data_IF_563907136730
#
_entry.id   IF_563907136730
#
_cell.length_a   1.000
_cell.length_b   1.000
_cell.length_c   1.000
_cell.angle_alpha   90.00
_cell.angle_beta   90.00
_cell.angle_gamma   90.00
#
_symmetry.space_group_name_H-M   'P 1'
#
loop_
_entity.id
_entity.type
_entity.pdbx_description
1 polymer ?
#
# COMPACT_ATOMS: atom_id res chain seq x y z
N UNK A 1 2.43 30.38 -5.47
CA UNK A 1 2.91 29.00 -4.40
C UNK A 1 2.27 28.08 -4.97
N UNK A 2 2.96 26.56 -5.28
CA UNK A 2 2.19 26.05 -6.22
C UNK A 2 1.52 24.85 -4.76
N UNK A 3 1.45 25.22 -3.73
CA UNK A 3 1.10 23.96 -2.74
C UNK A 3 -0.82 23.80 -3.15
N UNK A 4 -1.36 24.41 -4.03
CA UNK A 4 -2.90 23.54 -4.07
C UNK A 4 -2.57 22.73 -5.68
N UNK A 5 -1.55 23.02 -6.62
CA UNK A 5 -0.63 22.48 -7.71
C UNK A 5 -0.27 20.89 -7.21
N UNK A 6 0.66 20.83 -6.22
CA UNK A 6 1.40 19.58 -5.68
C UNK A 6 0.50 18.86 -4.35
N UNK A 7 -0.97 19.55 -3.87
CA UNK A 7 -1.62 19.21 -2.44
C UNK A 7 -2.82 17.93 -3.38
N UNK A 8 -2.77 17.07 -2.97
CA UNK A 8 -4.02 16.03 -3.25
C UNK A 8 -5.29 17.19 -2.94
N UNK A 9 -5.16 17.64 -2.34
CA UNK A 9 -6.58 18.40 -1.41
C UNK A 9 -6.83 17.77 -0.26
N UNK A 10 -8.24 17.97 0.00
CA UNK A 10 -9.23 17.09 1.05
C UNK A 10 -10.51 16.76 0.57
N UNK A 11 -10.71 15.52 0.87
CA UNK A 11 -11.89 14.66 0.04
C UNK A 11 -13.06 14.75 1.15
N UNK A 12 -14.19 14.73 1.54
CA UNK A 12 -15.22 14.98 2.80
C UNK A 12 -16.35 14.04 1.87
N UNK A 13 -16.66 12.92 2.55
CA UNK A 13 -18.18 12.70 2.54
C UNK A 13 -19.12 13.17 3.88
N UNK A 14 -20.12 13.70 2.57
CA UNK A 14 -21.18 14.81 3.28
C UNK A 14 -22.70 14.63 3.59
N UNK A 15 -23.67 14.49 4.26
CA UNK A 15 -24.69 13.91 4.13
C UNK A 15 -25.52 14.99 3.07
N UNK A 16 -25.19 16.05 3.19
CA UNK A 16 -25.45 17.14 2.35
C UNK A 16 -24.12 18.52 2.37
N UNK A 17 -24.65 18.85 0.73
CA UNK A 17 -23.25 19.73 0.57
C UNK A 17 -24.88 20.86 -0.24
N UNK A 18 -24.19 22.02 -0.11
CA UNK A 18 -25.21 23.51 -0.70
C UNK A 18 -23.92 24.31 -0.86
N UNK A 19 -24.49 25.26 -2.24
CA UNK A 19 -23.74 26.31 -2.45
C UNK A 19 -24.75 27.38 -2.13
N UNK A 20 -24.23 28.68 -1.63
CA UNK A 20 -24.43 29.96 -1.71
C UNK A 20 -24.06 30.77 -2.56
N UNK A 21 -24.83 31.27 -3.63
CA UNK A 21 -23.57 31.78 -5.13
C UNK A 21 -24.11 33.07 -4.31
N UNK A 22 -25.04 33.69 -4.03
CA UNK A 22 -25.35 35.23 -3.67
C UNK A 22 -24.40 36.05 -2.61
N UNK A 23 -23.31 34.79 -1.79
CA UNK A 23 -22.78 34.93 -0.37
C UNK A 23 -21.52 34.14 -0.45
N UNK A 24 -21.46 33.13 -2.09
CA UNK A 24 -19.90 32.70 -2.34
C UNK A 24 -19.64 31.62 -1.09
N UNK A 25 -20.62 30.93 -0.43
CA UNK A 25 -20.54 30.25 0.72
C UNK A 25 -20.78 28.90 0.50
N UNK A 26 -20.14 27.81 0.87
CA UNK A 26 -20.35 26.11 1.12
C UNK A 26 -20.69 25.58 1.84
N UNK A 27 -21.95 25.12 2.21
CA UNK A 27 -22.40 24.41 4.01
C UNK A 27 -22.09 23.01 3.53
N UNK A 28 -21.54 22.26 4.57
CA UNK A 28 -21.27 20.72 4.54
C UNK A 28 -21.91 20.28 5.96
N UNK A 29 -23.12 19.15 5.53
CA UNK A 29 -24.10 18.98 6.57
C UNK A 29 -23.08 17.31 6.54
N UNK A 30 -22.62 17.08 8.15
CA UNK A 30 -21.70 16.17 8.20
C UNK A 30 -22.80 14.87 9.00
N UNK A 31 -24.01 15.60 9.13
CA UNK A 31 -25.00 14.87 10.26
C UNK A 31 -24.65 14.99 11.58
N UNK A 32 -25.34 13.90 12.13
CA UNK A 32 -24.99 14.21 13.72
C UNK A 32 -23.45 12.95 13.93
N UNK A 33 -22.71 13.95 14.28
CA UNK A 33 -21.65 13.20 15.12
C UNK A 33 -21.80 12.29 16.54
N UNK A 34 -22.78 12.35 16.92
CA UNK A 34 -23.13 11.42 18.49
C UNK A 34 -23.73 10.88 18.05
N UNK A 35 -24.53 10.53 16.54
CA UNK A 35 -25.11 9.08 16.15
C UNK A 35 -23.74 8.26 15.48
N UNK A 36 -23.96 7.12 15.82
CA UNK A 36 -22.50 6.18 15.27
C UNK A 36 -23.00 6.11 13.64
N UNK A 37 -24.13 6.02 13.23
CA UNK A 37 -24.65 5.55 11.67
C UNK A 37 -23.67 7.15 10.77
N UNK A 38 -24.19 8.21 11.46
CA UNK A 38 -23.53 9.31 10.84
C UNK A 38 -22.66 9.57 10.76
N UNK A 39 -21.75 9.24 11.85
CA UNK A 39 -20.17 9.20 12.52
C UNK A 39 -19.37 8.61 11.48
N UNK A 40 -19.78 7.21 11.67
CA UNK A 40 -18.84 6.60 10.86
C UNK A 40 -19.64 6.26 9.16
N UNK A 41 -19.97 7.29 8.84
CA UNK A 41 -20.77 7.33 7.00
C UNK A 41 -20.39 8.86 6.74
N UNK A 42 -19.84 10.02 7.83
CA UNK A 42 -19.54 11.45 6.79
C UNK A 42 -18.24 11.90 7.71
N UNK A 43 -17.58 12.61 6.87
CA UNK A 43 -16.22 13.32 7.28
C UNK A 43 -15.50 13.11 6.35
N UNK A 44 -13.90 12.94 6.50
CA UNK A 44 -13.20 13.30 5.70
C UNK A 44 -12.53 11.85 5.15
N UNK A 45 -12.39 11.36 3.96
CA UNK A 45 -12.21 9.94 3.32
C UNK A 45 -10.72 10.18 2.92
N UNK A 46 -10.25 11.66 2.28
CA UNK A 46 -8.72 11.19 2.13
C UNK A 46 -8.59 12.69 1.92
N UNK A 47 -7.09 13.05 2.76
CA UNK A 47 -6.31 14.26 2.64
C UNK A 47 -6.34 14.52 4.39
N UNK A 48 -6.26 13.82 5.18
CA UNK A 48 -6.81 13.97 6.53
C UNK A 48 -5.03 14.64 7.34
N UNK A 49 -4.13 13.95 6.61
CA UNK A 49 -2.66 14.75 7.00
C UNK A 49 -2.93 16.24 6.31
N UNK A 50 -3.50 16.71 5.27
CA UNK A 50 -3.52 17.92 4.65
C UNK A 50 -4.16 18.74 5.96
N UNK A 51 -4.91 18.46 6.29
CA UNK A 51 -6.35 18.97 7.00
C UNK A 51 -5.16 19.11 8.52
N UNK A 52 -5.01 18.25 9.26
CA UNK A 52 -4.00 18.50 9.97
C UNK A 52 -3.12 19.48 10.24
N UNK A 53 -2.21 19.36 8.59
CA UNK A 53 -1.08 20.58 8.64
C UNK A 53 -1.80 22.05 8.60
N UNK A 54 -3.21 22.16 7.77
CA UNK A 54 -3.95 23.65 7.87
C UNK A 54 -4.41 24.00 9.33
N UNK A 55 -4.90 22.82 10.28
CA UNK A 55 -5.45 23.12 11.28
C UNK A 55 -4.03 23.16 12.18
N UNK A 56 -3.23 22.91 12.52
CA UNK A 56 -2.01 23.22 12.95
C UNK A 56 -1.11 24.30 12.56
N UNK A 57 -1.23 24.53 11.33
CA UNK A 57 -0.21 26.20 10.97
C UNK A 57 -1.05 27.18 10.42
N UNK A 58 -2.10 27.06 10.05
CA UNK A 58 -3.35 28.78 9.71
C UNK A 58 -2.92 29.24 10.09
N UNK A 59 -2.49 29.52 11.40
CA UNK A 59 -2.01 30.67 12.29
C UNK A 59 -1.02 31.63 12.21
N UNK A 60 -0.87 31.05 11.29
CA UNK A 60 1.16 30.62 11.31
C UNK A 60 1.55 31.38 9.71
N UNK A 61 0.62 31.62 9.01
CA UNK A 61 0.77 31.66 7.32
C UNK A 61 0.74 33.41 7.61
N UNK A 62 1.51 34.60 7.03
CA UNK A 62 1.30 35.89 6.83
C UNK A 62 0.07 36.46 6.82
N UNK A 63 -0.36 37.39 6.82
CA UNK A 63 -1.52 38.17 6.32
C UNK A 63 -1.87 38.14 4.56
N UNK A 64 -0.55 38.53 4.51
CA UNK A 64 -0.19 38.79 2.89
C UNK A 64 -0.53 37.87 2.25
N UNK A 65 -0.35 36.67 2.66
CA UNK A 65 -0.46 35.17 1.85
C UNK A 65 -1.27 34.48 2.05
N UNK A 66 -2.43 34.05 0.56
CA UNK A 66 -2.96 33.24 0.91
C UNK A 66 -2.75 32.13 0.16
N UNK A 67 -3.28 30.94 0.80
CA UNK A 67 -2.65 29.32 0.21
C UNK A 67 -3.93 28.61 -0.46
N UNK A 68 -4.71 28.19 -1.09
CA UNK A 68 -5.28 27.72 -1.63
C UNK A 68 -5.18 25.89 -1.68
N UNK A 69 -6.79 25.16 -0.81
CA UNK A 69 -6.30 24.22 -1.03
C UNK A 69 -7.65 23.14 -2.07
N UNK A 70 -6.97 22.24 -2.83
CA UNK A 70 -8.54 21.52 -3.37
C UNK A 70 -9.42 20.79 -2.24
N UNK A 71 -10.80 20.69 -2.47
CA UNK A 71 -11.91 20.30 -1.46
C UNK A 71 -12.84 19.39 -2.15
N UNK A 72 -12.74 18.33 -2.18
CA UNK A 72 -13.48 17.61 -2.96
C UNK A 72 -15.14 16.81 -2.07
N UNK A 73 -16.17 17.21 -2.52
CA UNK A 73 -17.18 17.04 -1.39
C UNK A 73 -18.01 16.16 -2.31
N UNK A 74 -18.10 14.84 -1.70
CA UNK A 74 -19.06 13.97 -2.04
C UNK A 74 -20.09 13.32 -1.59
N UNK A 75 -21.33 13.32 -1.66
CA UNK A 75 -22.66 13.29 -1.05
C UNK A 75 -23.38 11.96 -2.01
N UNK A 76 -24.23 11.16 -1.05
CA UNK A 76 -25.10 10.09 -1.19
C UNK A 76 -23.69 8.63 -1.64
N UNK A 77 -23.00 8.47 -1.04
CA UNK A 77 -22.10 7.48 -0.77
C UNK A 77 -22.82 6.22 -0.21
N UNK A 78 -22.96 5.58 -0.90
CA UNK A 78 -22.90 4.03 -0.03
C UNK A 78 -22.37 2.95 0.34
N UNK A 79 -20.94 3.26 0.14
CA UNK A 79 -19.67 2.66 0.51
C UNK A 79 -18.56 3.03 0.75
N UNK A 80 -18.85 3.57 1.78
CA UNK A 80 -17.15 4.17 2.33
C UNK A 80 -16.10 3.89 2.02
N UNK A 81 -15.86 2.73 2.78
CA UNK A 81 -14.43 1.98 2.78
C UNK A 81 -14.42 1.61 1.49
N UNK A 82 -14.94 0.89 0.39
CA UNK A 82 -14.68 0.56 -0.53
C UNK A 82 -14.16 2.02 -1.39
N UNK A 83 -14.93 2.96 -1.26
CA UNK A 83 -14.39 4.49 -1.87
C UNK A 83 -13.18 5.01 -1.33
N UNK A 84 -12.71 4.25 0.22
CA UNK A 84 -11.53 5.13 0.88
C UNK A 84 -10.94 4.13 0.22
N UNK A 85 -10.72 2.94 0.40
CA UNK A 85 -10.33 2.06 -0.07
C UNK A 85 -9.43 2.33 -1.52
N UNK A 86 -10.37 2.36 -2.62
CA UNK A 86 -10.02 2.93 -4.07
C UNK A 86 -9.49 3.76 -4.13
N UNK A 87 -9.74 4.81 -3.92
CA UNK A 87 -8.86 5.85 -3.76
C UNK A 87 -7.08 6.14 -3.18
N UNK A 88 -7.26 5.41 -2.26
CA UNK A 88 -5.67 5.09 -1.44
C UNK A 88 -5.47 4.39 -2.27
N UNK A 89 -5.72 3.18 -2.57
CA UNK A 89 -5.44 2.17 -3.92
C UNK A 89 -4.63 2.87 -5.34
N UNK A 90 -5.63 3.82 -6.03
CA UNK A 90 -5.07 4.77 -6.84
C UNK A 90 -4.69 5.62 -7.05
N UNK A 91 -3.87 6.03 -5.57
CA UNK A 91 -3.13 7.23 -5.10
C UNK A 91 -1.90 6.02 -5.42
N UNK A 92 -1.60 5.00 -4.86
CA UNK A 92 -0.27 4.23 -4.64
C UNK A 92 -0.05 3.87 -6.11
N UNK A 93 -1.17 3.54 -6.89
CA UNK A 93 -1.10 3.15 -8.40
C UNK A 93 -0.50 4.33 -9.19
N UNK A 94 -1.11 5.28 -9.52
CA UNK A 94 -0.39 6.81 -9.55
C UNK A 94 1.02 6.69 -9.76
N UNK A 95 1.57 6.87 -8.94
CA UNK A 95 3.07 6.62 -8.18
C UNK A 95 4.19 5.60 -8.95
N UNK A 96 3.51 4.12 -9.00
CA UNK A 96 3.96 3.09 -9.87
C UNK A 96 3.96 3.39 -11.18
N UNK A 97 2.62 3.77 -11.68
CA UNK A 97 2.35 4.01 -13.30
C UNK A 97 3.74 5.52 -13.65
N UNK A 98 3.51 6.15 -12.24
CA UNK A 98 4.41 7.45 -13.07
C UNK A 98 6.15 7.01 -12.94
N UNK A 99 6.24 6.09 -12.02
CA UNK A 99 8.01 5.74 -11.82
C UNK A 99 8.48 4.70 -13.22
N UNK A 100 7.34 3.75 -13.97
CA UNK A 100 7.40 3.19 -14.95
C UNK A 100 7.93 4.08 -15.82
N UNK A 101 7.29 5.18 -16.20
CA UNK A 101 7.53 6.22 -17.18
C UNK A 101 8.71 6.43 -17.51
N UNK A 102 8.89 6.65 -16.74
CA UNK A 102 10.75 6.97 -16.09
C UNK A 102 11.04 5.99 -16.72
N UNK A 103 10.91 5.14 -17.12
CA UNK A 103 11.82 3.75 -17.20
C UNK A 103 12.77 2.74 -16.09
N UNK A 104 12.11 3.34 -14.57
CA UNK A 104 12.89 3.03 -13.25
C UNK A 104 12.50 1.43 -13.33
N UNK A 105 11.62 0.52 -14.02
CA UNK A 105 11.72 -0.67 -13.88
C UNK A 105 12.46 -1.44 -14.91
N UNK A 106 13.38 -0.65 -15.29
CA UNK A 106 14.53 -1.41 -16.48
C UNK A 106 15.17 -2.38 -16.26
N UNK A 107 15.69 -1.86 -14.96
CA UNK A 107 16.61 -3.34 -14.38
C UNK A 107 15.54 -4.53 -13.75
N UNK A 108 14.58 -3.98 -13.45
CA UNK A 108 13.63 -5.38 -13.57
C UNK A 108 13.56 -6.27 -14.23
N UNK A 109 12.96 -5.39 -15.26
CA UNK A 109 12.90 -6.08 -17.04
C UNK A 109 14.06 -6.41 -17.27
N UNK A 110 14.93 -6.17 -17.17
CA UNK A 110 16.17 -7.01 -17.57
C UNK A 110 16.93 -7.96 -16.85
N UNK A 111 16.16 -8.27 -15.31
CA UNK A 111 16.60 -8.95 -14.65
C UNK A 111 15.78 -10.02 -14.81
N UNK A 112 14.74 -10.31 -15.38
CA UNK A 112 13.27 -11.52 -15.27
C UNK A 112 13.58 -11.67 -16.57
N UNK A 113 14.35 -11.12 -17.96
CA UNK A 113 14.11 -11.49 -19.03
C UNK A 113 14.23 -12.73 -19.52
N UNK A 114 13.59 -13.50 -20.39
CA UNK A 114 13.62 -15.14 -20.38
C UNK A 114 13.00 -15.84 -19.41
N UNK A 115 12.72 -15.36 -18.46
CA UNK A 115 12.46 -16.68 -16.94
C UNK A 115 10.53 -16.38 -17.77
N UNK A 116 10.18 -17.47 -17.00
CA UNK A 116 8.83 -18.36 -17.71
C UNK A 116 7.54 -17.19 -17.38
N UNK A 117 7.70 -16.03 -16.27
CA UNK A 117 6.93 -15.04 -15.74
C UNK A 117 6.81 -14.08 -16.06
N UNK A 118 7.88 -13.24 -17.00
CA UNK A 118 8.15 -12.09 -17.60
C UNK A 118 6.90 -11.43 -18.45
N UNK A 119 6.57 -12.25 -19.25
CA UNK A 119 5.28 -12.15 -19.50
C UNK A 119 3.84 -11.00 -18.83
N UNK A 120 4.15 -11.98 -17.55
CA UNK A 120 2.77 -12.33 -16.69
C UNK A 120 3.17 -11.19 -15.25
N UNK A 121 4.39 -9.98 -15.86
CA UNK A 121 4.29 -9.08 -14.93
C UNK A 121 3.77 -7.69 -15.07
N UNK A 122 2.89 -6.95 -14.31
CA UNK A 122 1.86 -5.57 -14.57
C UNK A 122 2.86 -4.86 -13.81
N UNK A 123 3.37 -3.62 -14.98
CA UNK A 123 3.83 -2.46 -14.72
C UNK A 123 3.47 -1.72 -14.72
N UNK A 124 2.36 -1.21 -14.93
CA UNK A 124 0.97 -0.63 -15.04
C UNK A 124 -0.53 -1.32 -14.27
N UNK A 125 -1.35 -0.11 -13.76
CA UNK A 125 -2.55 -0.52 -13.13
C UNK A 125 -3.65 -1.17 -14.45
N UNK A 126 -3.21 -0.71 -15.45
CA UNK A 126 -4.52 -1.19 -16.57
C UNK A 126 -3.83 -2.21 -16.95
N UNK A 127 -2.76 -2.93 -16.89
CA UNK A 127 -1.84 -3.90 -17.59
C UNK A 127 -2.97 -5.29 -16.94
N UNK A 128 -3.72 -5.65 -17.89
CA UNK A 128 -4.27 -7.30 -17.91
C UNK A 128 -3.20 -8.47 -17.20
N UNK A 129 -2.81 -8.19 -16.23
CA UNK A 129 -1.23 -9.12 -15.81
C UNK A 129 -2.16 -9.70 -14.47
N UNK A 130 -1.70 -11.06 -14.50
CA UNK A 130 -1.60 -11.84 -12.81
C UNK A 130 -0.86 -10.97 -11.79
N UNK A 131 0.24 -10.99 -12.16
CA UNK A 131 1.41 -10.25 -11.19
C UNK A 131 1.79 -9.08 -11.34
N UNK A 132 1.53 -8.39 -10.01
CA UNK A 132 1.83 -6.97 -10.14
C UNK A 132 3.38 -6.71 -9.57
N UNK A 133 4.44 -5.97 -10.52
CA UNK A 133 5.58 -5.48 -10.15
C UNK A 133 5.50 -5.73 -8.80
N UNK A 134 4.67 -4.35 -7.77
CA UNK A 134 5.04 -4.74 -6.99
C UNK A 134 4.89 -6.12 -5.70
N UNK A 135 4.93 -6.85 -6.40
CA UNK A 135 5.30 -8.21 -5.76
C UNK A 135 6.53 -8.61 -5.73
N UNK A 136 7.71 -8.54 -6.73
CA UNK A 136 8.80 -8.39 -7.10
C UNK A 136 9.64 -7.45 -6.12
N UNK A 137 9.20 -6.57 -6.38
CA UNK A 137 9.62 -5.40 -5.26
C UNK A 137 9.88 -5.93 -4.02
N UNK A 138 8.77 -6.62 -3.45
CA UNK A 138 8.28 -6.89 -1.87
C UNK A 138 9.21 -8.09 -1.68
N UNK A 139 9.20 -9.01 -2.75
CA UNK A 139 10.34 -9.53 -2.42
C UNK A 139 11.87 -9.32 -2.51
N UNK A 140 12.11 -8.14 -3.03
CA UNK A 140 13.45 -7.67 -2.91
C UNK A 140 13.38 -7.14 -1.47
N UNK A 141 12.60 -6.22 -1.13
CA UNK A 141 12.64 -5.53 0.35
C UNK A 141 12.82 -6.52 1.47
N UNK A 142 12.38 -7.95 1.34
CA UNK A 142 12.67 -8.81 2.43
C UNK A 142 14.01 -9.23 2.16
N UNK A 143 14.53 -8.77 1.54
CA UNK A 143 16.11 -9.44 1.52
C UNK A 143 16.88 -7.79 1.45
N UNK A 144 16.61 -6.98 1.82
CA UNK A 144 17.36 -5.75 1.97
C UNK A 144 18.04 -5.23 3.24
N UNK A 145 19.07 -6.08 3.21
CA UNK A 145 20.10 -6.43 4.47
C UNK A 145 21.00 -5.12 4.78
N UNK A 146 20.85 -3.99 4.06
CA UNK A 146 21.18 -2.69 4.27
C UNK A 146 20.23 -2.12 5.20
N UNK A 147 18.97 -2.01 5.05
CA UNK A 147 18.33 -2.01 6.11
C UNK A 147 17.98 -2.84 7.06
N UNK A 148 17.96 -4.32 7.12
CA UNK A 148 17.48 -5.15 8.03
C UNK A 148 18.97 -5.77 8.03
N UNK A 149 19.93 -5.58 8.78
CA UNK A 149 21.27 -6.19 8.97
C UNK A 149 21.25 -8.11 9.27
N UNK A 150 20.45 -7.76 10.78
CA UNK A 150 20.52 -8.58 11.26
C UNK A 150 18.99 -9.26 11.68
N UNK A 151 18.85 -10.28 12.53
CA UNK A 151 17.54 -10.81 13.61
C UNK A 151 16.75 -9.96 14.42
N UNK A 152 17.34 -8.80 14.80
CA UNK A 152 16.63 -8.30 15.57
C UNK A 152 15.41 -7.11 14.87
N UNK A 153 15.59 -6.94 13.53
CA UNK A 153 14.44 -6.41 13.12
C UNK A 153 14.03 -6.91 11.37
N UNK A 154 12.86 -8.39 11.93
CA UNK A 154 12.37 -8.60 10.76
C UNK A 154 11.84 -7.41 9.57
N UNK A 155 11.88 -7.91 8.44
CA UNK A 155 11.19 -7.13 7.48
C UNK A 155 9.61 -6.98 7.65
N UNK A 156 8.74 -6.55 8.00
CA UNK A 156 7.89 -7.14 8.35
C UNK A 156 6.89 -6.17 7.37
N UNK A 157 7.24 -4.68 6.81
CA UNK A 157 6.58 -3.82 5.94
C UNK A 157 6.81 -4.90 4.64
N UNK A 158 7.44 -6.22 4.57
CA UNK A 158 7.02 -6.37 3.03
C UNK A 158 6.20 -7.57 2.76
N UNK A 159 4.84 -7.93 3.81
CA UNK A 159 4.56 -8.58 4.40
C UNK A 159 2.92 -7.39 4.28
N UNK A 160 3.24 -5.76 5.34
CA UNK A 160 1.66 -5.26 5.33
C UNK A 160 1.95 -3.81 5.15
N UNK A 161 2.79 -3.71 4.11
CA UNK A 161 3.72 -2.11 4.40
C UNK A 161 3.99 -1.87 2.39
N UNK A 162 3.21 -2.45 1.63
CA UNK A 162 2.82 -1.95 0.13
C UNK A 162 3.77 -0.54 0.21
N UNK A 163 2.69 0.66 0.60
CA UNK A 163 3.49 1.87 0.71
C UNK A 163 4.94 2.51 0.80
N UNK A 164 5.44 1.46 1.81
CA UNK A 164 6.83 1.91 3.10
C UNK A 164 7.70 0.84 1.93
N UNK A 165 7.37 -0.15 1.09
CA UNK A 165 8.23 -1.02 0.07
C UNK A 165 8.47 -0.45 -0.97
N UNK A 166 7.32 0.25 -1.89
CA UNK A 166 7.75 0.89 -2.85
C UNK A 166 8.11 2.21 -2.63
N UNK A 167 8.24 2.87 -1.22
CA UNK A 167 9.22 3.89 -1.46
C UNK A 167 10.61 4.11 -0.69
N UNK A 168 10.90 2.78 -0.44
CA UNK A 168 12.14 2.42 -0.22
C UNK A 168 13.03 1.88 -1.45
N UNK A 169 12.34 1.51 -2.18
CA UNK A 169 12.61 1.11 -3.79
C UNK A 169 12.89 2.39 -4.68
N UNK A 170 11.45 2.95 -4.43
CA UNK A 170 12.15 4.66 -5.05
C UNK A 170 13.68 5.16 -4.68
N UNK A 171 13.76 5.08 -3.45
CA UNK A 171 15.27 5.85 -2.79
C UNK A 171 16.60 5.28 -3.08
N UNK A 172 16.17 3.26 -3.50
CA UNK A 172 17.03 2.66 -3.68
C UNK A 172 17.53 1.82 -4.61
N UNK A 173 16.50 1.92 -5.95
CA UNK A 173 16.77 1.42 -6.83
C UNK A 173 18.34 1.40 -7.90
N UNK A 174 18.73 2.51 -7.74
CA UNK A 174 19.69 2.92 -8.10
C UNK A 174 21.17 2.86 -7.61
N UNK A 175 21.20 2.30 -6.22
CA UNK A 175 22.11 1.83 -5.39
C UNK A 175 22.56 0.94 -6.50
N UNK A 176 24.28 0.85 -5.80
CA UNK A 176 24.79 -0.73 -6.10
C UNK A 176 24.23 -2.02 -5.45
N UNK A 177 23.82 -1.52 -3.86
CA UNK A 177 23.19 -2.67 -3.37
C UNK A 177 21.85 -3.23 -3.89
N UNK A 178 20.83 -2.28 -4.48
CA UNK A 178 19.97 -2.76 -5.09
C UNK A 178 19.65 -3.03 -6.63
N UNK A 179 20.98 -2.59 -7.01
CA UNK A 179 21.29 -3.38 -8.22
C UNK A 179 21.20 -4.69 -8.41
N UNK A 180 22.58 -4.62 -7.33
CA UNK A 180 22.89 -6.23 -7.27
C UNK A 180 22.05 -7.33 -6.84
N UNK A 181 20.97 -6.60 -6.32
CA UNK A 181 19.74 -7.78 -5.51
C UNK A 181 18.69 -8.02 -6.97
N UNK A 182 18.80 -6.79 -7.73
CA UNK A 182 18.02 -6.92 -8.79
C UNK A 182 18.65 -8.09 -9.62
N UNK A 183 19.46 -8.41 -9.82
CA UNK A 183 20.21 -9.34 -10.77
C UNK A 183 20.27 -10.53 -10.11
N UNK A 184 19.91 -10.62 -8.60
CA UNK A 184 19.22 -11.94 -8.29
C UNK A 184 18.06 -12.54 -7.82
N UNK A 185 17.42 -11.46 -8.37
CA UNK A 185 15.49 -11.52 -8.66
C UNK A 185 15.24 -12.59 -9.17
N UNK A 186 15.53 -13.45 -10.13
CA UNK A 186 15.06 -14.50 -10.82
C UNK A 186 15.23 -15.66 -9.71
N UNK A 187 16.48 -15.66 -8.35
CA UNK A 187 16.90 -17.01 -7.43
C UNK A 187 15.83 -16.73 -6.58
N UNK A 188 15.66 -15.28 -6.08
CA UNK A 188 14.59 -14.93 -5.00
C UNK A 188 13.29 -15.06 -5.44
N UNK A 189 12.58 -15.63 -6.53
CA UNK A 189 11.59 -15.92 -7.12
C UNK A 189 11.33 -17.20 -7.05
N UNK A 190 12.20 -18.14 -7.22
CA UNK A 190 12.80 -19.56 -7.58
C UNK A 190 12.60 -19.93 -5.76
N UNK A 191 13.30 -19.23 -4.63
CA UNK A 191 13.39 -19.63 -3.54
C UNK A 191 11.93 -19.24 -3.18
N UNK A 192 11.18 -18.22 -3.13
CA UNK A 192 9.76 -18.14 -3.06
C UNK A 192 8.88 -19.25 -3.27
N UNK A 193 9.28 -19.51 -4.64
CA UNK A 193 8.31 -20.67 -4.85
C UNK A 193 8.54 -21.95 -4.50
N UNK A 194 9.42 -22.10 -4.29
CA UNK A 194 10.55 -23.23 -2.89
C UNK A 194 9.69 -23.35 -2.13
N UNK A 195 9.53 -22.06 -1.21
CA UNK A 195 9.14 -22.16 0.15
C UNK A 195 7.72 -22.50 0.27
N UNK A 196 6.90 -21.78 -0.68
CA UNK A 196 5.94 -21.90 -1.02
C UNK A 196 5.30 -23.43 -1.01
N UNK A 197 6.07 -23.82 -1.98
CA UNK A 197 5.79 -25.69 -2.41
C UNK A 197 5.97 -26.46 -0.99
N UNK A 198 6.86 -26.32 -0.25
CA UNK A 198 7.62 -26.89 0.25
C UNK A 198 6.76 -26.77 2.00
N UNK A 199 6.25 -25.03 2.24
CA UNK A 199 5.82 -24.63 3.27
C UNK A 199 5.13 -25.68 4.31
N UNK A 200 4.24 -25.99 3.83
CA UNK A 200 3.20 -27.27 4.12
C UNK A 200 3.76 -28.46 4.74
N UNK A 201 4.54 -29.18 3.93
CA UNK A 201 5.02 -30.36 4.84
C UNK A 201 6.35 -29.69 5.74
N UNK A 202 6.64 -29.04 5.49
CA UNK A 202 7.81 -28.56 6.53
C UNK A 202 7.38 -27.98 7.87
N UNK A 203 6.53 -27.71 7.87
CA UNK A 203 5.40 -27.24 8.66
C UNK A 203 4.80 -28.36 9.49
N UNK A 204 4.05 -29.17 8.99
CA UNK A 204 3.67 -30.59 9.58
C UNK A 204 5.16 -31.16 9.97
N UNK A 205 6.03 -31.60 9.40
CA UNK A 205 7.10 -32.27 9.99
C UNK A 205 7.32 -31.61 11.03
N UNK A 206 7.64 -29.84 11.92
CA UNK A 206 8.14 -29.45 13.10
C UNK A 206 7.27 -29.54 13.92
N UNK A 207 5.94 -29.70 13.32
CA UNK A 207 4.53 -30.03 14.58
C UNK A 207 4.41 -30.97 14.78
N UNK A 208 4.74 -32.17 14.04
CA UNK A 208 4.84 -33.32 14.51
C UNK A 208 6.64 -33.69 15.28
N UNK A 209 7.72 -33.09 15.22
CA UNK A 209 8.78 -33.01 16.14
C UNK A 209 7.97 -32.62 17.41
N UNK A 210 7.51 -31.10 17.52
CA UNK A 210 7.36 -31.03 18.48
C UNK A 210 6.07 -31.53 19.53
N UNK A 211 5.56 -32.73 18.63
CA UNK A 211 4.18 -32.77 19.39
C UNK A 211 3.02 -32.33 19.65
N UNK A 212 1.82 -32.88 19.53
CA UNK A 212 0.27 -32.05 18.90
C UNK A 212 0.09 -31.18 20.17
N UNK A 213 0.54 -31.64 21.75
CA UNK A 213 -0.28 -30.82 22.32
C UNK A 213 0.32 -29.01 23.07
N UNK A 214 1.51 -28.22 21.73
CA UNK A 214 1.74 -27.43 21.79
C UNK A 214 1.04 -26.52 21.52
N UNK A 215 -0.30 -25.36 21.94
CA UNK A 215 -1.05 -24.69 21.55
C UNK A 215 -0.09 -23.09 20.65
N UNK A 216 0.86 -23.33 20.30
CA UNK A 216 1.36 -22.73 19.58
C UNK A 216 1.03 -22.98 18.28
N UNK A 217 0.58 -24.05 17.63
CA UNK A 217 0.63 -24.23 16.43
C UNK A 217 -0.92 -24.59 16.00
N UNK A 218 -1.69 -23.80 16.07
CA UNK A 218 -2.86 -23.42 16.00
C UNK A 218 -3.29 -23.66 14.42
N UNK A 219 -4.43 -23.74 13.81
CA UNK A 219 -4.57 -24.03 12.35
C UNK A 219 -3.63 -22.67 11.52
N UNK A 220 -3.39 -22.90 11.10
CA UNK A 220 -2.32 -21.91 9.85
C UNK A 220 -3.22 -21.41 8.32
N UNK A 221 -3.24 -20.39 8.30
CA UNK A 221 -4.41 -20.09 7.28
C UNK A 221 -3.61 -20.62 5.90
N UNK A 222 -4.49 -21.37 5.26
CA UNK A 222 -3.37 -21.98 3.77
C UNK A 222 -2.54 -23.18 4.42
N UNK A 223 -2.75 -23.83 4.97
CA UNK A 223 -2.08 -25.22 5.45
C UNK A 223 -2.99 -25.78 5.65
N UNK A 224 -3.06 -26.82 4.81
CA UNK A 224 -3.60 -27.61 5.08
C UNK A 224 -3.50 -28.94 6.18
N UNK A 225 -4.36 -29.07 6.85
CA UNK A 225 -4.22 -30.28 8.34
C UNK A 225 -3.82 -31.84 7.43
N UNK A 226 -2.73 -32.10 7.91
CA UNK A 226 -2.59 -33.71 7.77
C UNK A 226 -3.45 -34.34 8.16
N UNK A 227 -4.40 -35.44 7.49
CA UNK A 227 -5.84 -35.90 8.12
C UNK A 227 -4.98 -37.33 9.02
N UNK A 228 -3.90 -37.63 8.55
CA UNK A 228 -2.74 -38.48 9.61
C UNK A 228 -2.33 -38.24 11.17
N UNK A 229 -2.37 -36.51 11.25
CA UNK A 229 -2.17 -36.16 12.68
C UNK A 229 -3.15 -35.98 13.69
N UNK A 230 -4.20 -36.88 13.51
CA UNK A 230 -5.55 -36.89 14.15
C UNK A 230 -5.35 -38.04 14.94
N UNK A 231 -4.56 -38.45 15.40
CA UNK A 231 -4.29 -39.47 16.60
C UNK A 231 -3.68 -38.96 17.99
#
# INVERSE_FOLDING_TARGET
>A
TDFYINNRGIVIAAKKAVFDSAKSEFTIDLGDQENDNDKYSYGILDGGHTYTAIMNNRDKIPADLTKYVRVEVITNVQNITRLSDARNTSAQVSDIALFNLDDNFLFVQEAISGQPYENKIAYKDNDNKPIHVSELIRLMFAFDVDKYPDDNAAPIQSYSGKAQVFKRYKEAFDTPFYRSLTIQLPKLVDLYDTIERELPSKYNEYKNQLGTANPRFGSVTGIEADDNLKT
#
